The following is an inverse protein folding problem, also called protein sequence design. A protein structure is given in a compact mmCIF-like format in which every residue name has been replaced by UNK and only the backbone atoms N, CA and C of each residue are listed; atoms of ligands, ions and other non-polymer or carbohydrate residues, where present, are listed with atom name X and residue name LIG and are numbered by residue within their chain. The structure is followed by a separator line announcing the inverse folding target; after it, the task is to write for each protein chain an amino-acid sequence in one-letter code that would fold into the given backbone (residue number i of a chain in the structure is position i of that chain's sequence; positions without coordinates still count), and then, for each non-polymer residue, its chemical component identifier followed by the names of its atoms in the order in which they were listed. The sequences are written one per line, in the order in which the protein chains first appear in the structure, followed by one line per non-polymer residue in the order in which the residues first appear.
data_IF_817144594691
#
_entry.id   IF_817144594691
#
_cell.length_a   1.000
_cell.length_b   1.000
_cell.length_c   1.000
_cell.angle_alpha   90.00
_cell.angle_beta   90.00
_cell.angle_gamma   90.00
#
_symmetry.space_group_name_H-M   'P 1'
#
loop_
_entity.id
_entity.type
_entity.pdbx_description
1 polymer ?
#
# COMPACT_ATOMS: atom_id res chain seq x y z
N UNK A 1 -15.99 -5.56 17.82
CA UNK A 1 -14.83 -4.84 16.91
C UNK A 1 -15.67 -4.03 15.71
N UNK A 2 -15.82 -2.85 15.98
CA UNK A 2 -16.76 -2.02 15.10
C UNK A 2 -15.37 -1.95 13.54
N UNK A 3 -15.86 -1.86 12.37
CA UNK A 3 -15.30 -2.35 11.26
C UNK A 3 -13.82 -1.18 11.65
N UNK A 4 -12.49 -1.06 11.32
CA UNK A 4 -12.12 -0.49 11.17
C UNK A 4 -12.42 0.65 10.64
N UNK A 5 -12.34 1.41 10.53
CA UNK A 5 -12.48 2.91 9.01
C UNK A 5 -11.32 2.75 8.05
N UNK A 6 -11.22 1.19 7.61
CA UNK A 6 -10.16 0.76 6.53
C UNK A 6 -9.95 2.26 5.19
N UNK A 7 -10.88 3.19 5.37
CA UNK A 7 -10.38 4.20 4.94
C UNK A 7 -9.07 5.34 5.40
N UNK A 8 -8.61 4.67 6.45
CA UNK A 8 -8.19 5.84 7.25
C UNK A 8 -6.46 4.67 7.05
N UNK A 9 -6.55 3.57 6.42
CA UNK A 9 -5.39 3.18 6.53
C UNK A 9 -5.00 3.15 4.59
N UNK A 10 -3.40 3.48 4.65
CA UNK A 10 -2.63 3.98 3.64
C UNK A 10 -1.34 3.31 3.56
N UNK A 11 -0.67 3.11 2.60
CA UNK A 11 0.27 2.43 2.00
C UNK A 11 1.62 2.75 2.99
N UNK A 12 2.27 1.88 3.52
CA UNK A 12 3.34 2.47 4.62
C UNK A 12 4.42 2.48 3.65
N UNK A 13 4.85 4.20 3.17
CA UNK A 13 6.28 4.78 2.83
C UNK A 13 6.99 4.35 4.21
N UNK A 14 6.71 4.51 5.01
CA UNK A 14 8.22 4.63 5.92
C UNK A 14 8.97 3.63 6.39
N UNK A 15 8.34 2.24 6.16
CA UNK A 15 8.97 0.90 6.10
C UNK A 15 9.68 0.65 4.90
N UNK A 16 10.94 0.82 4.99
CA UNK A 16 11.95 0.70 4.04
C UNK A 16 11.91 -0.67 3.23
N UNK A 17 11.61 -1.68 3.93
CA UNK A 17 11.29 -3.23 2.65
C UNK A 17 10.40 -2.87 2.32
N UNK A 18 9.22 -2.17 2.60
CA UNK A 18 8.05 -2.12 2.12
C UNK A 18 8.19 -1.55 0.57
N UNK A 19 9.08 0.18 0.87
CA UNK A 19 9.43 0.68 -0.28
C UNK A 19 10.01 0.12 -1.82
N UNK A 20 11.57 -0.93 -1.13
CA UNK A 20 11.64 -1.38 -2.01
C UNK A 20 10.86 -2.44 -3.09
N UNK A 21 9.89 -3.19 -2.51
CA UNK A 21 8.81 -4.16 -2.75
C UNK A 21 7.79 -3.13 -3.91
N UNK A 22 7.88 -1.90 -3.78
CA UNK A 22 6.99 -1.04 -4.41
C UNK A 22 7.71 -0.51 -5.48
N UNK A 23 9.63 -0.34 -5.34
CA UNK A 23 9.76 0.08 -6.02
C UNK A 23 10.14 -0.70 -7.14
N UNK A 24 10.71 -2.18 -6.93
CA UNK A 24 10.39 -3.48 -8.08
C UNK A 24 8.93 -4.10 -8.39
N UNK A 25 7.88 -3.11 -8.34
CA UNK A 25 6.69 -3.79 -8.58
C UNK A 25 6.82 -4.06 -10.63
N UNK A 26 6.37 -5.29 -10.56
CA UNK A 26 6.00 -5.32 -11.91
C UNK A 26 4.33 -5.31 -12.32
N UNK A 27 3.95 -4.79 -13.05
CA UNK A 27 2.29 -4.61 -13.90
C UNK A 27 2.01 -6.26 -13.98
N UNK A 28 1.05 -6.32 -13.51
CA UNK A 28 0.04 -7.86 -13.76
C UNK A 28 0.74 -8.93 -12.46
N UNK A 29 1.98 -8.72 -11.68
CA UNK A 29 2.37 -9.48 -10.74
C UNK A 29 1.89 -9.18 -8.99
N UNK A 30 1.09 -9.94 -8.59
CA UNK A 30 0.87 -9.79 -6.93
C UNK A 30 2.71 -9.52 -6.32
N UNK A 31 2.34 -8.17 -4.96
CA UNK A 31 3.01 -8.53 -4.44
C UNK A 31 2.84 -7.46 -3.29
N UNK A 32 3.16 -7.84 -1.82
CA UNK A 32 3.16 -7.80 -0.98
C UNK A 32 3.06 -6.54 -0.02
N UNK A 33 2.01 -5.78 -0.01
CA UNK A 33 2.67 -4.33 0.38
C UNK A 33 1.85 -4.22 2.08
N UNK A 34 2.47 -3.55 2.55
CA UNK A 34 2.28 -3.16 3.92
C UNK A 34 1.28 -1.49 4.13
N UNK A 35 0.41 -1.83 4.80
CA UNK A 35 -0.49 -0.20 5.16
C UNK A 35 -0.30 -0.17 6.71
N UNK A 36 -0.06 0.99 6.90
CA UNK A 36 -0.38 1.58 7.68
C UNK A 36 -1.67 2.82 8.51
N UNK A 37 -2.26 2.59 9.51
CA UNK A 37 -3.22 3.97 9.82
C UNK A 37 -2.64 5.24 9.73
N UNK A 38 -3.20 6.04 9.07
CA UNK A 38 -2.69 7.64 8.60
C UNK A 38 -2.66 8.29 9.84
N UNK A 39 -3.33 8.39 11.37
CA UNK A 39 -3.68 8.97 11.99
C UNK A 39 -3.18 8.16 12.66
N UNK A 40 -3.02 6.79 13.53
CA UNK A 40 -2.69 6.41 14.79
C UNK A 40 -1.83 5.65 14.16
N UNK A 41 -0.51 5.82 15.28
CA UNK A 41 0.83 5.43 15.04
C UNK A 41 0.75 4.37 15.81
N UNK A 42 0.11 3.71 16.61
CA UNK A 42 0.37 2.89 17.29
C UNK A 42 -1.02 1.50 17.18
N UNK A 43 -1.33 1.75 16.02
CA UNK A 43 -2.74 1.38 15.43
C UNK A 43 -1.62 -0.11 14.34
N UNK A 44 -2.14 -1.24 14.82
CA UNK A 44 -1.10 -2.63 13.90
C UNK A 44 -1.15 -2.45 12.00
N UNK A 45 0.02 -2.17 11.76
CA UNK A 45 0.08 -2.55 10.23
C UNK A 45 -0.40 -3.99 9.59
N UNK A 46 -1.03 -3.17 8.59
CA UNK A 46 -1.86 -4.52 7.86
C UNK A 46 -1.38 -5.11 6.61
N UNK A 47 -1.62 -6.24 6.46
CA UNK A 47 -0.87 -6.74 5.07
C UNK A 47 -1.42 -7.25 3.89
N UNK A 48 -1.29 -6.73 2.64
CA UNK A 48 -2.07 -6.53 1.58
C UNK A 48 -1.36 -7.40 0.39
N UNK A 49 -2.26 -7.65 -0.16
CA UNK A 49 -1.79 -8.11 -1.67
C UNK A 49 -1.44 -6.54 -3.05
N UNK A 50 -0.64 -6.32 -3.77
CA UNK A 50 -0.90 -5.47 -4.20
C UNK A 50 -0.55 -5.45 -5.87
N UNK A 51 -1.33 -5.28 -6.86
CA UNK A 51 -1.46 -5.58 -8.07
C UNK A 51 -1.02 -4.23 -9.06
N UNK A 52 -0.20 -3.66 -9.63
CA UNK A 52 -0.27 -3.04 -10.48
C UNK A 52 -0.63 -3.49 -11.98
N UNK A 53 -1.76 -2.37 -12.41
CA UNK A 53 -2.10 -2.55 -13.41
C UNK A 53 -1.41 -2.57 -15.23
N UNK A 54 -1.96 -3.36 -15.86
CA UNK A 54 -0.62 -3.49 -17.15
C UNK A 54 -0.08 -2.36 -17.35
N UNK A 55 -0.91 -1.19 -17.38
CA UNK A 55 -1.00 0.48 -18.08
C UNK A 55 -0.23 0.67 -17.26
N UNK A 56 0.48 0.18 -15.85
CA UNK A 56 1.12 1.11 -14.95
C UNK A 56 0.40 1.99 -14.34
N UNK A 57 -0.86 2.68 -14.70
CA UNK A 57 -2.17 3.70 -14.03
C UNK A 57 -2.12 3.51 -12.57
N UNK A 58 -2.56 2.55 -11.97
CA UNK A 58 -3.16 2.00 -11.10
C UNK A 58 -2.89 0.62 -9.98
N UNK A 59 -2.29 0.88 -9.05
CA UNK A 59 -2.37 0.08 -7.89
C UNK A 59 -3.41 -0.26 -7.67
N UNK A 60 -3.60 -1.80 -6.98
CA UNK A 60 -4.89 -2.15 -6.85
C UNK A 60 -4.09 -3.32 -5.46
N UNK A 61 -4.65 -3.24 -4.25
CA UNK A 61 -4.43 -3.60 -2.89
C UNK A 61 -5.81 -4.59 -2.07
N UNK A 62 -5.62 -5.65 -1.94
CA UNK A 62 -6.60 -6.46 -1.25
C UNK A 62 -5.81 -6.66 -0.24
N UNK A 63 -6.57 -6.58 1.13
CA UNK A 63 -6.09 -6.95 2.25
C UNK A 63 -7.59 -7.15 3.21
N UNK A 64 -6.90 -7.71 4.41
CA UNK A 64 -8.04 -8.67 5.35
C UNK A 64 -8.32 -7.83 6.16
N UNK A 65 -9.82 -7.54 6.64
CA UNK A 65 -10.43 -7.15 7.80
C UNK A 65 -11.56 -8.10 7.90
N UNK A 66 -11.22 -9.08 9.17
CA UNK A 66 -12.31 -9.48 9.27
C UNK A 66 -13.76 -9.64 9.66
N UNK A 67 -14.63 -9.57 9.01
CA UNK A 67 -14.69 -11.01 8.27
C UNK A 67 -14.58 -10.78 6.54
N UNK A 68 -14.35 -9.32 6.59
CA UNK A 68 -14.35 -9.08 4.63
C UNK A 68 -13.07 -8.71 4.17
N UNK A 69 -12.81 -9.05 2.95
CA UNK A 69 -11.90 -8.52 1.88
C UNK A 69 -11.78 -7.06 1.50
N UNK A 70 -10.54 -5.91 1.68
CA UNK A 70 -11.41 -5.03 1.59
C UNK A 70 -10.45 -4.86 0.15
N UNK A 71 -10.51 -3.48 -0.82
CA UNK A 71 -9.83 -3.10 -1.79
C UNK A 71 -9.82 -2.07 -1.75
N UNK A 72 -8.71 -1.58 -2.14
CA UNK A 72 -7.98 -0.15 -2.16
C UNK A 72 -7.28 -0.09 -3.33
N UNK A 73 -7.48 1.38 -4.00
CA UNK A 73 -7.29 1.25 -5.43
C UNK A 73 -6.35 2.72 -5.66
N UNK A 74 -5.07 2.81 -5.91
CA UNK A 74 -4.71 4.16 -5.69
C UNK A 74 -3.93 4.50 -7.07
N UNK A 75 -3.99 5.89 -7.41
CA UNK A 75 -2.82 6.20 -8.53
C UNK A 75 -1.64 6.25 -8.34
N UNK A 76 -1.18 5.17 -9.05
CA UNK A 76 0.29 4.46 -9.03
C UNK A 76 1.17 5.92 -9.86
N UNK A 77 1.11 7.01 -10.20
CA UNK A 77 1.84 7.93 -10.73
C UNK A 77 1.76 8.86 -10.09
N UNK A 78 0.97 9.40 -8.73
CA UNK A 78 1.05 9.70 -7.55
C UNK A 78 2.03 9.17 -6.34
N UNK A 79 1.70 7.95 -6.29
CA UNK A 79 2.29 7.50 -5.13
C UNK A 79 3.62 6.68 -5.86
N UNK A 80 4.30 6.90 -6.79
CA UNK A 80 5.45 6.71 -7.00
C UNK A 80 6.43 7.92 -6.92
N UNK A 81 5.62 9.38 -7.29
CA UNK A 81 6.46 10.27 -6.78
C UNK A 81 6.57 10.57 -5.35
N UNK A 82 5.33 10.60 -4.39
CA UNK A 82 5.65 10.13 -3.19
C UNK A 82 7.12 8.88 -2.77
N UNK A 83 7.02 7.76 -2.74
CA UNK A 83 7.96 6.77 -3.23
C UNK A 83 9.20 7.59 -3.59
N UNK A 84 9.55 8.23 -4.99
CA UNK A 84 10.69 8.66 -5.51
C UNK A 84 11.48 9.96 -3.92
N UNK A 85 10.42 10.40 -3.41
CA UNK A 85 10.40 11.41 -2.46
C UNK A 85 11.54 10.78 -0.81
N UNK A 86 11.27 9.12 -0.98
CA UNK A 86 11.66 8.84 0.25
C UNK A 86 13.40 8.02 0.15
N UNK A 87 13.31 7.83 -1.35
CA UNK A 87 14.19 7.39 -2.39
C UNK A 87 15.63 7.85 -2.22
N UNK A 88 15.55 9.31 -2.32
CA UNK A 88 16.62 10.34 -2.68
C UNK A 88 17.39 10.92 -1.34
N UNK A 89 17.33 10.16 0.14
CA UNK A 89 18.13 10.97 0.68
C UNK A 89 18.62 9.82 1.88
N UNK A 90 18.78 8.52 1.49
CA UNK A 90 19.52 7.37 2.28
C UNK A 90 21.02 7.98 1.73
#
# INVERSE_FOLDING_TARGET
MSAADLSEYVVDLTNHSNRLRLESINPGRPVKVMLRHATDAAAASIHGSGVLSDDGSTLTIDFPSDPTLHRLTLDWRTLGKELAGFSETD
#
